data_IF_105675354915
#
_entry.id   IF_105675354915
#
_cell.length_a   1.000
_cell.length_b   1.000
_cell.length_c   1.000
_cell.angle_alpha   90.00
_cell.angle_beta   90.00
_cell.angle_gamma   90.00
#
_symmetry.space_group_name_H-M   'P 1'
#
loop_
_entity.id
_entity.type
_entity.pdbx_description
1 polymer ?
#
# COMPACT_ATOMS: atom_id res chain seq x y z
N UNK A 1 -3.07 -25.21 -2.19
CA UNK A 1 -3.85 -24.61 -1.19
C UNK A 1 -4.14 -22.92 -1.40
N UNK A 2 -4.98 -22.74 -0.68
CA UNK A 2 -5.03 -21.46 -0.27
C UNK A 2 -4.73 -20.59 0.87
N UNK A 3 -3.50 -19.62 1.16
CA UNK A 3 -3.41 -19.45 2.20
C UNK A 3 -4.38 -18.48 2.45
N UNK A 4 -4.96 -18.56 4.00
CA UNK A 4 -5.63 -17.66 4.57
C UNK A 4 -4.93 -16.15 4.90
N UNK A 5 -5.28 -15.33 4.15
CA UNK A 5 -4.80 -14.22 4.55
C UNK A 5 -5.03 -13.94 6.09
N UNK A 6 -4.23 -14.09 6.48
CA UNK A 6 -4.23 -13.52 8.38
C UNK A 6 -4.09 -11.81 7.86
N UNK A 7 -4.78 -11.12 8.57
CA UNK A 7 -4.36 -9.58 8.54
C UNK A 7 -3.18 -9.76 9.69
N UNK A 8 -2.14 -9.79 8.98
CA UNK A 8 -1.31 -9.52 9.87
C UNK A 8 -0.65 -8.13 9.82
N UNK A 9 -1.00 -7.12 10.86
CA UNK A 9 -0.88 -5.92 11.59
C UNK A 9 0.19 -6.11 12.31
N UNK A 10 1.34 -5.46 11.09
CA UNK A 10 3.23 -5.42 11.80
C UNK A 10 3.16 -3.67 12.65
N UNK A 11 1.98 -3.02 12.45
CA UNK A 11 2.41 -2.20 13.26
C UNK A 11 1.34 -0.51 12.77
N UNK A 12 1.53 0.07 13.49
CA UNK A 12 0.82 1.50 12.85
C UNK A 12 1.53 3.10 12.70
N UNK A 13 1.33 3.51 11.80
CA UNK A 13 2.18 4.95 11.71
C UNK A 13 1.29 6.07 11.60
N UNK A 14 1.19 6.45 12.72
CA UNK A 14 0.74 8.29 12.38
C UNK A 14 0.58 9.10 11.21
N UNK A 15 -0.13 9.13 10.23
CA UNK A 15 0.29 9.96 9.02
C UNK A 15 -0.14 10.93 8.74
N UNK A 16 -0.87 11.65 10.21
CA UNK A 16 -1.79 12.66 9.94
C UNK A 16 -0.77 14.29 9.22
N UNK A 17 0.37 14.81 10.24
CA UNK A 17 1.00 15.58 8.89
C UNK A 17 1.31 15.30 7.94
N UNK A 18 1.12 14.31 6.74
CA UNK A 18 1.52 14.13 6.13
C UNK A 18 0.24 14.35 4.81
N UNK A 19 -1.06 13.47 5.52
CA UNK A 19 -2.41 13.39 4.61
C UNK A 19 -3.64 13.68 5.13
N UNK A 20 -3.64 14.66 6.53
CA UNK A 20 -4.28 15.37 7.22
C UNK A 20 -5.41 14.23 8.27
N UNK A 21 -6.18 14.56 8.17
CA UNK A 21 -7.02 13.80 9.21
C UNK A 21 -8.23 12.58 8.55
N UNK A 22 -7.84 12.06 6.87
CA UNK A 22 -8.07 11.33 6.15
C UNK A 22 -8.02 9.91 6.85
N UNK A 23 -9.07 9.18 7.31
CA UNK A 23 -8.48 7.74 8.04
C UNK A 23 -8.62 6.67 6.60
N UNK A 24 -9.03 6.69 5.73
CA UNK A 24 -9.66 5.93 3.98
C UNK A 24 -8.07 5.80 4.14
N UNK A 25 -6.98 5.30 4.63
CA UNK A 25 -5.75 4.49 3.94
C UNK A 25 -5.27 3.99 4.79
N UNK A 26 -4.58 2.61 3.88
CA UNK A 26 -3.45 1.91 4.72
C UNK A 26 -2.21 1.66 4.18
N UNK A 27 -1.66 1.12 4.80
CA UNK A 27 -0.39 0.90 4.20
C UNK A 27 0.14 -0.38 4.23
N UNK A 28 1.17 -0.39 2.69
CA UNK A 28 1.25 -1.95 2.18
C UNK A 28 3.11 -2.23 2.61
N UNK A 29 3.44 -3.01 2.78
CA UNK A 29 4.65 -3.58 2.72
C UNK A 29 5.14 -4.16 1.11
N UNK A 30 5.55 -3.61 0.49
CA UNK A 30 6.25 -4.18 -0.85
C UNK A 30 6.98 -5.15 -0.84
N UNK A 31 6.56 -6.73 -1.43
CA UNK A 31 7.34 -7.77 -1.76
C UNK A 31 7.77 -8.16 -2.65
N UNK A 32 9.02 -8.50 -2.94
CA UNK A 32 9.30 -8.97 -4.50
C UNK A 32 9.89 -7.58 -4.88
N UNK A 33 10.27 -7.90 -6.57
CA UNK A 33 11.02 -6.85 -7.33
C UNK A 33 10.34 -6.50 -8.95
N UNK A 34 8.96 -6.61 -8.68
CA UNK A 34 7.87 -6.48 -10.56
C UNK A 34 7.88 -4.75 -10.33
N UNK A 35 7.77 -4.18 -9.48
CA UNK A 35 7.85 -2.76 -9.86
C UNK A 35 9.27 -1.68 -9.54
N UNK A 36 10.57 -2.53 -9.60
CA UNK A 36 11.71 -1.98 -9.81
C UNK A 36 11.69 -1.21 -11.15
N UNK A 37 11.31 -1.28 -12.36
CA UNK A 37 11.47 -0.53 -13.10
C UNK A 37 10.54 0.72 -12.59
N UNK A 38 9.53 1.26 -12.00
CA UNK A 38 8.96 2.31 -11.80
C UNK A 38 9.36 3.04 -10.24
N UNK A 39 10.71 2.42 -9.78
CA UNK A 39 11.47 3.00 -8.50
C UNK A 39 10.55 2.53 -7.28
N UNK A 40 9.77 1.19 -7.06
CA UNK A 40 9.34 0.48 -6.06
C UNK A 40 10.09 -0.37 -5.76
N UNK A 41 10.86 -0.36 -4.54
CA UNK A 41 12.06 -1.50 -4.81
C UNK A 41 11.11 -2.10 -3.15
N UNK A 42 11.88 -4.00 -3.42
CA UNK A 42 11.35 -4.76 -2.25
C UNK A 42 11.56 -3.89 -0.55
N UNK A 43 10.90 -3.87 0.23
CA UNK A 43 10.91 -3.78 1.74
C UNK A 43 10.46 -2.13 1.66
N UNK A 44 9.69 -1.41 0.66
CA UNK A 44 9.40 0.02 0.67
C UNK A 44 7.91 -0.28 1.41
N UNK A 45 7.22 0.85 1.80
CA UNK A 45 5.99 0.99 2.40
C UNK A 45 5.00 1.71 1.77
N UNK A 46 4.01 1.28 0.76
CA UNK A 46 3.37 2.38 0.05
C UNK A 46 1.84 2.74 0.72
N UNK A 47 1.91 3.72 0.26
CA UNK A 47 0.24 4.73 1.67
C UNK A 47 -0.97 4.28 0.08
N UNK A 48 -1.71 3.22 0.24
CA UNK A 48 -2.87 3.27 -0.66
C UNK A 48 -4.30 3.85 0.14
N UNK A 49 -4.79 4.65 -0.86
CA UNK A 49 -6.06 5.37 -0.78
C UNK A 49 -6.97 4.60 -1.21
N UNK A 50 -8.21 3.99 -0.90
CA UNK A 50 -8.96 2.85 -1.37
C UNK A 50 -9.98 4.00 -2.30
N UNK A 51 -10.30 3.10 -3.89
CA UNK A 51 -11.18 3.62 -4.24
C UNK A 51 -11.76 2.41 -5.26
N UNK A 52 -13.01 3.05 -6.02
CA UNK A 52 -13.43 2.07 -6.88
C UNK A 52 -13.17 1.64 -8.15
N UNK A 53 -12.02 2.88 -8.50
CA UNK A 53 -11.58 2.61 -9.90
C UNK A 53 -10.04 3.08 -9.69
N UNK A 54 -9.75 2.46 -10.91
CA UNK A 54 -8.36 2.45 -11.62
C UNK A 54 -8.39 3.08 -12.53
N UNK A 55 -8.10 4.22 -12.98
CA UNK A 55 -7.53 4.67 -14.04
C UNK A 55 -6.28 4.61 -14.87
N UNK A 56 -6.28 4.45 -16.36
CA UNK A 56 -5.65 3.95 -16.86
C UNK A 56 -4.00 5.30 -16.98
N UNK A 57 -3.14 4.08 -16.44
CA UNK A 57 -1.91 4.88 -15.82
C UNK A 57 -1.88 4.47 -14.41
N UNK A 58 -3.06 4.59 -13.84
CA UNK A 58 -2.75 4.65 -12.11
C UNK A 58 -1.92 3.50 -11.33
N UNK A 59 -1.18 3.35 -10.71
CA UNK A 59 -0.79 2.15 -9.79
C UNK A 59 -1.41 1.64 -8.58
N UNK A 60 -2.20 0.37 -8.67
CA UNK A 60 -3.48 0.36 -7.85
C UNK A 60 -3.34 -1.22 -7.45
N UNK A 61 -4.34 -1.44 -6.24
CA UNK A 61 -4.07 -2.61 -5.49
C UNK A 61 -5.70 -3.20 -6.08
#
# INVERSE_FOLDING_TARGET
>A
EPILAEENIDGYVDLKELFGRSTDRFILKVVGDSMVDEGIMDGDYVVVQPGQKIENGQIGV
#
